data_IF_300021595012
#
_entry.id   IF_300021595012
#
_cell.length_a   1.000
_cell.length_b   1.000
_cell.length_c   1.000
_cell.angle_alpha   90.00
_cell.angle_beta   90.00
_cell.angle_gamma   90.00
#
_symmetry.space_group_name_H-M   'P 1'
#
loop_
_entity.id
_entity.type
_entity.pdbx_description
1 polymer ?
#
# COMPACT_ATOMS: atom_id res chain seq x y z
N UNK A 1 -12.90 9.71 -0.86
CA UNK A 1 -11.16 10.72 -0.81
C UNK A 1 -11.13 10.97 0.99
N UNK A 2 -10.25 10.19 0.98
CA UNK A 2 -9.86 10.22 2.85
C UNK A 2 -8.67 10.10 2.94
N UNK A 3 -7.84 11.50 2.49
CA UNK A 3 -6.57 12.05 2.55
C UNK A 3 -6.40 12.54 4.29
N UNK A 4 -5.50 11.13 4.61
CA UNK A 4 -4.65 11.12 6.31
C UNK A 4 -3.88 11.99 6.30
N UNK A 5 -3.54 13.34 5.79
CA UNK A 5 -1.84 13.80 5.84
C UNK A 5 -2.42 14.61 7.21
N UNK A 6 -1.70 14.45 8.05
CA UNK A 6 -1.80 15.33 9.34
C UNK A 6 -0.54 16.52 9.31
N UNK A 7 -0.14 16.98 8.22
CA UNK A 7 0.17 17.94 7.81
C UNK A 7 -0.20 19.07 7.87
N UNK A 8 -0.52 20.04 9.05
CA UNK A 8 -1.52 21.23 8.82
C UNK A 8 -0.63 22.42 8.38
N UNK A 9 -1.47 23.19 7.73
CA UNK A 9 -0.60 24.04 7.31
C UNK A 9 -0.63 25.21 8.81
N UNK A 10 1.00 25.93 8.67
CA UNK A 10 1.22 26.71 9.95
C UNK A 10 1.65 28.08 9.38
N UNK A 11 1.68 29.21 9.92
CA UNK A 11 1.56 31.01 9.98
C UNK A 11 2.58 30.74 10.90
N UNK A 12 4.13 31.58 10.07
CA UNK A 12 5.53 31.54 10.37
C UNK A 12 4.81 33.24 11.29
N UNK A 13 6.24 33.48 12.14
CA UNK A 13 6.13 34.12 13.08
C UNK A 13 6.08 35.83 12.00
N UNK A 14 6.65 35.79 11.19
CA UNK A 14 6.02 37.11 10.11
C UNK A 14 4.80 37.05 9.64
N UNK A 15 3.71 35.90 9.49
CA UNK A 15 2.36 36.06 9.14
C UNK A 15 2.34 35.75 7.98
N UNK A 16 3.21 34.81 7.36
CA UNK A 16 3.18 34.67 5.92
C UNK A 16 2.68 32.64 6.71
N UNK A 17 1.86 31.85 4.99
CA UNK A 17 1.66 30.65 5.18
C UNK A 17 2.82 29.90 4.41
N UNK A 18 3.18 29.11 5.31
CA UNK A 18 4.02 27.90 5.09
C UNK A 18 3.36 26.57 4.96
N UNK A 19 3.46 26.05 3.19
CA UNK A 19 2.74 24.78 2.83
C UNK A 19 3.49 24.38 3.36
N UNK A 20 3.67 22.54 3.98
CA UNK A 20 4.22 21.71 4.30
C UNK A 20 4.82 20.83 3.12
N UNK A 21 6.02 20.78 3.33
CA UNK A 21 6.81 20.35 1.86
C UNK A 21 6.10 19.07 1.22
N UNK A 22 5.62 19.01 0.25
CA UNK A 22 4.85 18.05 -1.13
C UNK A 22 6.08 17.23 -1.49
N UNK A 23 6.82 16.39 -0.04
CA UNK A 23 7.63 15.44 -0.70
C UNK A 23 6.30 14.13 -0.47
N UNK A 24 6.12 14.49 -1.77
CA UNK A 24 5.27 12.97 -2.67
C UNK A 24 6.46 11.81 -2.33
N UNK A 25 6.69 11.06 -2.50
CA UNK A 25 7.33 10.15 -2.49
C UNK A 25 7.27 9.42 -3.89
N UNK A 26 7.92 10.17 -5.11
CA UNK A 26 7.96 9.34 -6.25
C UNK A 26 6.97 8.75 -6.47
N UNK A 27 5.71 8.81 -6.86
CA UNK A 27 4.25 7.83 -7.16
C UNK A 27 5.26 6.78 -7.96
N UNK A 28 5.76 6.03 -7.28
CA UNK A 28 6.66 4.30 -8.60
C UNK A 28 4.95 4.62 -9.28
N UNK A 29 4.96 4.36 -10.45
CA UNK A 29 4.25 4.19 -11.23
C UNK A 29 3.74 2.62 -11.05
N UNK A 30 2.68 2.68 -10.26
CA UNK A 30 2.09 1.53 -10.03
C UNK A 30 1.39 0.50 -11.51
N UNK A 31 2.39 -0.47 -11.67
CA UNK A 31 2.12 -0.94 -13.05
C UNK A 31 1.49 -2.42 -12.66
N UNK A 32 0.53 -2.89 -13.46
CA UNK A 32 -0.04 -4.50 -13.26
C UNK A 32 0.59 -5.44 -13.96
N UNK A 33 0.25 -6.44 -13.89
CA UNK A 33 0.89 -7.65 -14.60
C UNK A 33 0.31 -7.57 -16.40
N UNK A 34 -0.47 -6.83 -16.78
CA UNK A 34 -0.74 -6.01 -17.86
C UNK A 34 0.00 -5.29 -18.78
N UNK A 35 0.84 -4.80 -17.92
CA UNK A 35 1.32 -3.46 -18.29
C UNK A 35 0.52 -1.76 -18.10
N UNK A 36 -0.40 -1.97 -17.77
CA UNK A 36 -1.41 -0.86 -17.30
C UNK A 36 -1.46 -0.46 -15.61
N UNK A 37 -1.55 1.08 -15.75
CA UNK A 37 -1.68 1.43 -14.65
C UNK A 37 -2.67 0.70 -13.31
N UNK A 38 -2.28 0.47 -12.15
CA UNK A 38 -2.99 0.08 -11.17
C UNK A 38 -3.23 0.95 -9.90
N UNK A 39 -4.09 1.29 -9.22
CA UNK A 39 -4.29 1.39 -7.97
C UNK A 39 -3.61 1.32 -7.06
N UNK A 40 -3.36 2.03 -5.82
CA UNK A 40 -2.36 1.43 -4.35
C UNK A 40 -2.89 0.69 -3.92
N UNK A 41 -4.27 0.20 -4.14
CA UNK A 41 -5.04 -0.58 -2.80
C UNK A 41 -5.29 -2.08 -3.50
N UNK A 42 -4.27 -2.12 -5.31
CA UNK A 42 -4.32 -3.47 -5.91
C UNK A 42 -3.22 -4.15 -5.99
N UNK A 43 -3.03 -5.38 -5.88
CA UNK A 43 -2.19 -6.26 -6.25
C UNK A 43 -1.71 -6.14 -7.79
N UNK A 44 -0.15 -6.47 -8.54
CA UNK A 44 -0.36 -6.65 -9.20
C UNK A 44 -0.85 -7.60 -10.20
N UNK A 45 -1.13 -8.47 -9.61
CA UNK A 45 -2.54 -9.09 -10.49
C UNK A 45 -4.30 -8.57 -10.20
N UNK A 46 -4.02 -7.31 -9.77
CA UNK A 46 -5.18 -6.82 -9.53
C UNK A 46 -6.77 -6.92 -8.55
N UNK A 47 -5.75 -7.72 -7.28
CA UNK A 47 -6.56 -8.21 -6.65
C UNK A 47 -6.67 -7.35 -5.54
N UNK A 48 -7.76 -6.78 -4.45
CA UNK A 48 -7.58 -5.71 -3.41
C UNK A 48 -6.68 -6.41 -2.47
N UNK A 49 -5.69 -5.54 -1.92
CA UNK A 49 -4.49 -5.82 -0.86
C UNK A 49 -5.30 -6.29 -0.07
N UNK A 50 -6.37 -6.10 0.74
CA UNK A 50 -7.08 -6.25 1.69
C UNK A 50 -7.57 -7.69 1.87
N UNK A 51 -7.86 -8.02 0.46
CA UNK A 51 -8.45 -9.69 0.42
C UNK A 51 -7.04 -10.72 0.38
N UNK A 52 -5.80 -10.00 -0.11
CA UNK A 52 -4.72 -11.14 -0.07
C UNK A 52 -4.35 -11.14 1.54
N UNK A 53 -4.21 -9.80 1.95
CA UNK A 53 -3.91 -10.04 3.24
C UNK A 53 -4.71 -10.99 4.25
N UNK A 54 -6.53 -10.99 3.73
CA UNK A 54 -7.29 -11.31 4.90
C UNK A 54 -6.85 -13.25 4.18
N UNK A 55 -6.40 -13.51 2.93
CA UNK A 55 -6.48 -14.89 2.86
C UNK A 55 -5.39 -15.46 3.12
N UNK A 56 -4.27 -14.56 3.41
CA UNK A 56 -2.86 -14.91 4.28
C UNK A 56 -3.07 -15.50 5.31
N UNK A 57 -3.90 -14.43 5.85
CA UNK A 57 -3.77 -14.24 7.33
C UNK A 57 -4.95 -15.75 8.05
N UNK A 58 -5.77 -15.75 7.26
CA UNK A 58 -6.69 -16.58 7.54
C UNK A 58 -5.97 -18.48 6.90
N UNK A 59 -5.26 -18.51 6.03
CA UNK A 59 -4.57 -19.87 5.72
C UNK A 59 -3.64 -19.95 6.49
N UNK A 60 -2.72 -19.22 7.14
CA UNK A 60 -1.84 -19.23 8.19
C UNK A 60 -2.26 -20.33 9.30
N UNK A 61 -3.44 -19.25 9.87
CA UNK A 61 -4.18 -20.42 10.75
C UNK A 61 -4.84 -21.52 10.51
N UNK A 62 -4.95 -21.95 9.17
CA UNK A 62 -5.43 -23.33 8.85
C UNK A 62 -5.21 -23.98 8.23
N UNK A 63 -3.20 -24.05 8.34
CA UNK A 63 -2.66 -24.86 7.38
C UNK A 63 -2.98 -24.88 6.47
N UNK A 64 -3.38 -23.53 5.79
CA UNK A 64 -3.29 -23.90 3.89
C UNK A 64 -1.84 -23.10 3.11
N UNK A 65 -1.41 -24.55 3.60
CA UNK A 65 0.06 -23.70 2.97
C UNK A 65 0.71 -23.17 1.40
N UNK A 66 -0.16 -23.69 0.44
CA UNK A 66 -0.37 -23.23 -0.67
C UNK A 66 -1.02 -22.32 -0.79
N UNK A 67 -1.65 -21.49 -0.36
CA UNK A 67 -2.84 -20.28 -0.45
C UNK A 67 -2.25 -19.31 0.50
N UNK A 68 -1.63 -19.65 1.34
CA UNK A 68 -1.16 -18.42 1.89
C UNK A 68 0.95 -18.21 1.83
N UNK A 69 1.60 -19.03 1.30
CA UNK A 69 2.47 -18.76 0.42
C UNK A 69 2.60 -17.89 -0.81
N UNK A 70 1.05 -18.02 -1.48
CA UNK A 70 0.75 -17.38 -2.85
C UNK A 70 0.23 -16.07 -2.36
N UNK A 71 -0.31 -15.89 -1.33
CA UNK A 71 -0.93 -14.71 -1.02
C UNK A 71 0.41 -13.61 -0.76
N UNK A 72 1.45 -14.44 0.25
CA UNK A 72 2.64 -13.36 0.00
C UNK A 72 3.54 -13.45 -0.57
N UNK A 73 3.74 -14.57 -1.66
CA UNK A 73 4.39 -14.44 -2.67
C UNK A 73 3.98 -12.82 -3.38
N UNK A 74 2.46 -12.87 -3.69
CA UNK A 74 1.34 -11.65 -4.27
C UNK A 74 1.77 -10.24 -3.89
N UNK A 75 1.98 -10.27 -2.30
CA UNK A 75 2.15 -9.02 -1.39
C UNK A 75 3.39 -8.43 -2.06
N UNK A 76 4.24 -9.31 -1.74
CA UNK A 76 5.64 -9.02 -2.26
C UNK A 76 6.02 -8.54 -3.04
N UNK A 77 5.44 -9.07 -4.19
CA UNK A 77 6.21 -8.82 -5.64
C UNK A 77 4.90 -7.40 -6.15
N UNK A 78 4.12 -7.13 -5.54
CA UNK A 78 3.61 -5.76 -5.59
C UNK A 78 3.73 -4.54 -4.66
N UNK A 79 5.46 -4.77 -3.98
CA UNK A 79 5.78 -3.80 -3.15
C UNK A 79 4.53 -3.66 -2.12
N UNK A 80 4.08 -4.43 -2.14
CA UNK A 80 3.12 -4.61 -0.51
C UNK A 80 3.73 -5.45 0.89
N UNK A 81 5.14 -5.38 0.80
CA UNK A 81 5.90 -6.34 1.80
C UNK A 81 5.55 -6.11 3.15
N UNK A 82 5.08 -4.71 3.94
CA UNK A 82 4.80 -4.45 4.64
C UNK A 82 3.87 -5.35 5.52
N UNK A 83 2.74 -5.95 4.40
CA UNK A 83 1.47 -6.55 4.89
C UNK A 83 2.29 -8.07 5.10
N UNK A 84 3.11 -8.59 4.83
CA UNK A 84 3.98 -9.52 5.01
C UNK A 84 4.48 -9.72 6.36
N UNK A 85 5.50 -8.85 6.76
CA UNK A 85 6.52 -8.62 8.10
C UNK A 85 6.08 -7.96 9.09
N UNK A 86 5.47 -6.72 8.88
CA UNK A 86 4.99 -5.73 9.72
C UNK A 86 3.87 -6.06 10.87
N UNK A 87 3.47 -7.31 10.56
CA UNK A 87 2.11 -7.71 11.29
C UNK A 87 1.71 -8.77 12.05
#
# INVERSE_FOLDING_TARGET
>A
MSDDSTDQFWFTEDGELEEPDDDEPDEEQLVDDWGRERSWYLTKARFRRDIVTSLMQKGAGRSCEEETAWAAWELARSSLTEYVFER
#
